data_IF_072870541719
#
_entry.id   IF_072870541719
#
_cell.length_a   1.000
_cell.length_b   1.000
_cell.length_c   1.000
_cell.angle_alpha   90.00
_cell.angle_beta   90.00
_cell.angle_gamma   90.00
#
_symmetry.space_group_name_H-M   'P 1'
#
loop_
_entity.id
_entity.type
_entity.pdbx_description
1 polymer ?
#
# COMPACT_ATOMS: atom_id res chain seq x y z
N UNK A 1 18.83 10.41 -16.12
CA UNK A 1 18.43 9.00 -15.34
C UNK A 1 16.85 9.25 -14.44
N UNK A 2 16.20 8.53 -15.36
CA UNK A 2 14.77 8.46 -15.01
C UNK A 2 14.64 7.82 -13.97
N UNK A 3 13.75 8.70 -12.78
CA UNK A 3 13.76 8.07 -11.42
C UNK A 3 12.85 7.07 -11.25
N UNK A 4 13.00 5.77 -10.78
CA UNK A 4 11.69 4.85 -10.48
C UNK A 4 10.57 4.91 -9.65
N UNK A 5 9.42 5.16 -9.69
CA UNK A 5 8.27 5.16 -8.81
C UNK A 5 7.94 3.61 -8.10
N UNK A 6 8.14 3.53 -7.16
CA UNK A 6 7.41 2.60 -6.70
C UNK A 6 5.89 2.68 -5.57
N UNK A 7 5.01 2.32 -5.90
CA UNK A 7 3.64 2.69 -4.83
C UNK A 7 4.16 1.37 -3.35
N UNK A 8 4.00 2.03 -2.53
CA UNK A 8 4.23 1.28 -0.92
C UNK A 8 2.71 0.75 -1.10
N UNK A 9 2.20 -0.82 -1.18
CA UNK A 9 1.09 -1.51 -0.50
C UNK A 9 1.03 -1.46 0.70
N UNK A 10 -0.53 -1.55 1.50
CA UNK A 10 -0.68 -1.43 2.63
C UNK A 10 -0.10 -2.04 3.60
N UNK A 11 0.66 -2.87 3.24
CA UNK A 11 0.94 -4.15 4.03
C UNK A 11 2.64 -3.65 4.54
N UNK A 12 3.34 -2.97 3.72
CA UNK A 12 4.74 -2.08 3.96
C UNK A 12 4.12 -0.88 4.30
N UNK A 13 3.51 -0.30 4.38
CA UNK A 13 2.99 1.13 4.96
C UNK A 13 2.56 0.61 6.69
N UNK A 14 1.64 -0.51 7.06
CA UNK A 14 1.90 -1.00 8.23
C UNK A 14 2.72 -1.15 8.71
N UNK A 15 3.90 -1.97 8.05
CA UNK A 15 5.09 -2.65 8.47
C UNK A 15 6.34 -1.42 9.16
N UNK A 16 6.07 -0.43 8.27
CA UNK A 16 6.81 0.78 8.72
C UNK A 16 6.23 1.56 10.00
N UNK A 17 5.07 1.56 10.16
CA UNK A 17 4.36 2.66 11.05
C UNK A 17 4.31 2.11 11.85
N UNK A 18 3.82 0.40 12.31
CA UNK A 18 3.71 -0.19 13.74
C UNK A 18 5.05 -1.07 13.68
N UNK A 19 5.63 -0.62 14.97
CA UNK A 19 7.02 -1.57 14.64
C UNK A 19 7.11 -2.24 15.79
N UNK A 20 5.78 -2.79 16.15
CA UNK A 20 5.31 -4.41 16.50
C UNK A 20 4.88 -5.50 15.29
N UNK A 21 4.18 -4.87 14.26
CA UNK A 21 4.38 -5.74 12.76
C UNK A 21 5.03 -6.73 12.37
N UNK A 22 4.85 -7.70 12.62
CA UNK A 22 5.67 -9.11 12.10
C UNK A 22 6.95 -8.68 11.39
N UNK A 23 6.38 -7.60 10.07
CA UNK A 23 6.43 -7.36 9.08
C UNK A 23 7.64 -6.26 8.90
N UNK A 24 7.63 -5.67 10.14
CA UNK A 24 8.11 -4.55 10.57
C UNK A 24 9.42 -4.58 10.24
N UNK A 25 10.39 -5.12 10.47
CA UNK A 25 11.86 -5.22 10.03
C UNK A 25 12.20 -5.66 8.39
N UNK A 26 11.51 -6.34 7.73
CA UNK A 26 11.39 -6.71 6.44
C UNK A 26 11.08 -5.56 5.51
N UNK A 27 9.56 -4.77 6.35
CA UNK A 27 9.21 -3.47 5.65
C UNK A 27 10.41 -2.44 6.05
N UNK A 28 11.27 -2.37 6.74
CA UNK A 28 12.81 -1.16 7.01
C UNK A 28 13.75 -2.06 5.60
N UNK A 29 13.88 -2.89 6.12
CA UNK A 29 14.98 -3.59 4.99
C UNK A 29 14.56 -3.18 3.67
N UNK A 30 13.36 -3.34 3.17
CA UNK A 30 12.71 -3.02 1.52
C UNK A 30 12.96 -1.32 1.10
N UNK A 31 12.40 -0.51 2.24
CA UNK A 31 12.74 0.91 2.22
C UNK A 31 14.36 1.28 2.17
N UNK A 32 14.52 0.81 2.54
CA UNK A 32 16.78 1.09 2.67
C UNK A 32 17.42 0.63 1.46
N UNK A 33 16.45 -0.67 0.90
CA UNK A 33 16.64 -1.00 -0.76
C UNK A 33 16.60 0.14 -1.34
N UNK A 34 15.02 0.07 -1.47
CA UNK A 34 14.69 1.86 -2.60
C UNK A 34 15.45 2.90 -2.38
N UNK A 35 15.32 3.28 -1.26
CA UNK A 35 16.53 4.45 -1.08
C UNK A 35 17.56 4.39 -1.63
N UNK A 36 18.75 3.23 -1.45
CA UNK A 36 20.04 3.01 -1.99
C UNK A 36 19.78 3.19 -3.68
N UNK A 37 18.55 2.23 -4.37
CA UNK A 37 18.38 1.99 -5.89
C UNK A 37 17.99 3.47 -6.26
N UNK A 38 17.66 4.74 -5.48
CA UNK A 38 17.34 6.08 -5.88
C UNK A 38 15.99 6.04 -6.26
N UNK A 39 14.70 5.23 -5.63
CA UNK A 39 13.20 5.00 -6.12
C UNK A 39 13.03 5.97 -5.21
N UNK A 40 11.84 6.48 -6.18
CA UNK A 40 10.68 7.22 -5.32
C UNK A 40 9.64 6.30 -4.25
N UNK A 41 9.35 6.18 -3.19
CA UNK A 41 8.38 5.44 -2.61
C UNK A 41 7.27 6.15 -2.94
N UNK A 42 5.89 5.80 -3.34
CA UNK A 42 4.72 6.25 -3.33
C UNK A 42 3.65 6.01 -2.80
N UNK A 43 2.66 6.72 -2.05
CA UNK A 43 1.61 6.58 -1.37
C UNK A 43 0.64 6.94 -1.55
N UNK A 44 -0.42 5.89 -2.29
CA UNK A 44 -1.60 6.19 -2.61
C UNK A 44 -2.78 6.23 -1.69
N UNK A 45 -3.59 7.14 -1.79
CA UNK A 45 -4.26 7.43 -0.73
C UNK A 45 -5.27 6.13 -0.52
N UNK A 46 -5.84 5.68 -0.51
CA UNK A 46 -6.67 4.22 -0.70
C UNK A 46 -5.74 3.30 -0.05
N UNK A 47 -4.50 2.77 0.03
CA UNK A 47 -3.48 2.07 0.38
C UNK A 47 -3.44 2.32 1.78
N UNK A 48 -2.94 3.74 1.92
CA UNK A 48 -2.96 4.78 3.42
C UNK A 48 -4.03 4.48 3.80
N UNK A 49 -5.20 4.95 3.45
CA UNK A 49 -6.38 4.57 4.62
C UNK A 49 -6.56 3.15 4.71
N UNK A 50 -6.08 2.51 4.24
CA UNK A 50 -6.16 1.07 4.32
C UNK A 50 -5.59 0.56 5.50
N UNK A 51 -4.25 1.07 5.66
CA UNK A 51 -3.11 0.78 6.68
C UNK A 51 -3.32 1.50 8.23
N UNK A 52 -4.37 2.71 7.98
CA UNK A 52 -4.76 3.45 9.13
C UNK A 52 -5.79 2.25 9.89
N UNK A 53 -6.77 2.17 8.56
CA UNK A 53 -7.76 1.21 9.27
C UNK A 53 -7.20 -0.34 9.83
N UNK A 54 -6.34 -0.61 9.37
CA UNK A 54 -5.46 -1.90 10.25
C UNK A 54 -5.07 -1.54 11.74
N UNK A 55 -4.00 -0.52 11.95
CA UNK A 55 -3.88 0.14 12.85
C UNK A 55 -4.94 0.61 14.02
N UNK A 56 -5.77 1.25 13.19
CA UNK A 56 -6.76 1.82 14.18
C UNK A 56 -7.39 0.31 14.73
N UNK A 57 -7.54 -0.86 14.06
CA UNK A 57 -8.36 -1.91 14.38
C UNK A 57 -7.44 -2.93 15.82
N UNK A 58 -6.49 -2.53 15.34
CA UNK A 58 -5.08 -3.20 16.52
C UNK A 58 -5.20 -2.34 17.68
N UNK A 59 -5.59 -1.08 17.57
CA UNK A 59 -5.80 0.06 18.47
C UNK A 59 -6.37 -0.37 19.63
N UNK A 60 -7.81 -1.12 18.63
CA UNK A 60 -9.08 -1.27 19.65
C UNK A 60 -8.71 -2.41 20.54
N UNK A 61 -8.18 -3.40 19.91
CA UNK A 61 -7.99 -4.85 20.14
C UNK A 61 -6.73 -4.73 20.86
N UNK A 62 -5.94 -3.57 21.15
CA UNK A 62 -5.01 -3.31 22.25
C UNK A 62 -3.72 -4.96 22.25
N UNK A 63 -3.58 -5.81 21.07
CA UNK A 63 -2.70 -7.19 21.09
C UNK A 63 -1.49 -6.46 20.50
N UNK A 64 -1.41 -5.25 19.30
CA UNK A 64 0.33 -5.70 18.84
C UNK A 64 0.44 -4.05 18.78
N UNK A 65 -0.18 -3.09 18.88
CA UNK A 65 0.37 -2.19 19.07
C UNK A 65 -0.31 -1.21 20.18
N UNK A 66 0.68 0.13 20.37
CA UNK A 66 1.03 1.20 21.57
C UNK A 66 -0.72 1.41 21.33
N UNK A 67 -1.69 1.81 22.41
CA UNK A 67 -2.72 2.61 22.58
C UNK A 67 -2.84 3.84 21.80
N UNK A 68 -2.01 4.70 21.88
CA UNK A 68 -1.93 5.96 20.89
C UNK A 68 -1.45 5.83 20.00
N UNK A 69 -1.29 4.89 19.38
CA UNK A 69 -1.03 4.99 17.70
C UNK A 69 -1.47 5.10 16.93
N UNK A 70 -2.66 4.73 16.66
CA UNK A 70 -4.31 5.13 15.95
C UNK A 70 -4.09 7.05 15.71
N UNK A 71 -3.87 7.41 17.13
CA UNK A 71 -4.15 8.71 16.93
C UNK A 71 -2.51 9.64 16.40
N UNK A 72 -1.72 9.34 16.64
CA UNK A 72 -0.58 9.62 16.37
C UNK A 72 -0.06 9.53 15.09
N UNK A 73 -0.42 8.12 14.11
CA UNK A 73 -0.20 7.91 13.01
C UNK A 73 -1.56 8.62 12.04
N UNK A 74 -3.01 8.94 12.53
CA UNK A 74 -3.62 9.38 11.97
C UNK A 74 -3.00 11.50 11.56
N UNK A 75 -2.72 11.46 12.99
CA UNK A 75 -1.90 13.45 12.79
C UNK A 75 -0.91 13.38 11.37
N UNK A 76 -0.23 11.88 11.53
CA UNK A 76 0.68 12.09 10.16
C UNK A 76 0.44 12.30 9.23
N UNK A 77 -0.74 10.98 8.57
CA UNK A 77 -1.42 11.21 7.44
C UNK A 77 -1.56 12.29 7.41
N UNK A 78 -2.50 13.18 7.94
CA UNK A 78 -2.93 14.11 8.22
C UNK A 78 -2.28 15.27 7.02
N UNK A 79 -0.97 15.43 7.89
CA UNK A 79 0.19 16.35 7.60
C UNK A 79 0.84 15.90 6.64
N UNK A 80 1.36 14.52 6.32
CA UNK A 80 1.07 14.17 5.14
C UNK A 80 0.60 14.21 3.67
N UNK A 81 -0.86 14.17 3.98
CA UNK A 81 -1.79 14.63 2.67
C UNK A 81 -1.70 16.58 2.77
N UNK A 82 -1.68 17.09 3.40
CA UNK A 82 -1.52 18.41 3.37
C UNK A 82 0.00 19.08 2.71
N UNK A 83 1.28 18.12 2.98
CA UNK A 83 2.87 18.36 2.24
C UNK A 83 2.63 17.49 0.75
N UNK A 84 1.84 17.01 0.31
CA UNK A 84 1.46 16.47 -0.96
C UNK A 84 2.25 15.47 -1.07
N UNK A 85 2.91 14.77 0.05
CA UNK A 85 3.18 13.01 -0.05
C UNK A 85 2.12 12.20 -0.27
N UNK A 86 0.96 12.39 0.01
CA UNK A 86 -0.39 11.47 -0.79
C UNK A 86 -0.41 11.54 -2.10
N UNK A 87 -0.70 10.55 -2.83
CA UNK A 87 -1.11 10.88 -4.07
C UNK A 87 -2.35 10.61 -4.15
N UNK A 88 -3.61 11.36 -4.52
CA UNK A 88 -4.62 10.77 -4.86
C UNK A 88 -5.26 10.16 -5.88
N UNK A 89 -5.78 8.83 -5.72
CA UNK A 89 -5.68 7.92 -6.84
C UNK A 89 -7.20 8.27 -7.38
N UNK A 90 -7.38 9.03 -8.60
CA UNK A 90 -8.95 8.91 -9.18
C UNK A 90 -8.95 7.99 -9.54
N UNK A 91 -10.53 8.04 -9.78
CA UNK A 91 -11.11 6.42 -10.58
C UNK A 91 -12.14 6.57 -11.25
N UNK A 92 -12.35 6.73 -12.49
CA UNK A 92 -13.43 7.04 -13.48
C UNK A 92 -14.55 6.19 -12.79
N UNK A 93 -15.85 5.87 -13.34
CA UNK A 93 -16.25 4.08 -13.31
C UNK A 93 -16.42 3.54 -14.09
N UNK A 94 -15.64 3.29 -15.24
CA UNK A 94 -15.31 2.10 -15.94
C UNK A 94 -14.18 1.66 -14.80
N UNK A 95 -12.97 2.22 -13.94
CA UNK A 95 -12.18 1.41 -13.04
C UNK A 95 -12.73 0.65 -12.22
N UNK A 96 -13.55 1.35 -11.66
CA UNK A 96 -14.85 0.52 -10.40
C UNK A 96 -14.96 -0.77 -11.23
N UNK A 97 -15.19 -1.11 -12.29
CA UNK A 97 -16.36 -1.86 -13.08
C UNK A 97 -15.28 -3.24 -13.05
N UNK A 98 -13.82 -2.20 -13.83
CA UNK A 98 -12.63 -3.22 -14.10
C UNK A 98 -12.33 -3.63 -12.91
N UNK A 99 -11.77 -3.04 -11.68
CA UNK A 99 -12.00 -3.76 -10.89
C UNK A 99 -12.62 -4.58 -10.02
N UNK A 100 -13.64 -4.48 -9.66
CA UNK A 100 -14.51 -5.45 -9.96
C UNK A 100 -14.58 -6.88 -10.51
N UNK A 101 -14.32 -7.21 -11.52
CA UNK A 101 -13.89 -7.89 -12.64
C UNK A 101 -13.25 -8.67 -12.43
N UNK A 102 -12.05 -8.23 -12.25
CA UNK A 102 -10.32 -8.16 -11.39
C UNK A 102 -10.64 -9.29 -10.45
N UNK A 103 -11.28 -8.53 -9.18
CA UNK A 103 -11.74 -9.09 -7.64
C UNK A 103 -12.76 -10.79 -8.03
N UNK A 104 -13.38 -10.16 -8.81
CA UNK A 104 -14.36 -11.53 -9.04
C UNK A 104 -13.66 -12.69 -9.91
N UNK A 105 -12.98 -12.20 -10.64
CA UNK A 105 -11.80 -13.21 -11.77
C UNK A 105 -10.82 -13.98 -10.80
N UNK A 106 -10.59 -13.43 -9.60
CA UNK A 106 -9.14 -13.95 -8.58
C UNK A 106 -10.47 -14.97 -7.76
N UNK A 107 -11.11 -15.49 -8.09
CA UNK A 107 -11.43 -16.80 -7.01
C UNK A 107 -11.78 -16.11 -5.43
N UNK A 108 -11.69 -14.62 -4.89
CA UNK A 108 -11.72 -14.26 -3.68
C UNK A 108 -9.98 -14.21 -3.40
N UNK A 109 -9.17 -14.39 -4.49
CA UNK A 109 -7.67 -14.11 -3.50
C UNK A 109 -7.21 -12.95 -3.56
N UNK A 110 -7.95 -11.73 -4.40
CA UNK A 110 -7.78 -10.10 -4.52
C UNK A 110 -8.84 -9.75 -3.75
N UNK A 111 -8.83 -8.91 -3.15
CA UNK A 111 -9.56 -7.41 -2.26
C UNK A 111 -9.69 -6.87 -3.70
N UNK A 112 -10.51 -5.63 -3.27
CA UNK A 112 -10.43 -4.80 -4.47
C UNK A 112 -9.76 -3.58 -4.50
N UNK A 113 -8.90 -3.15 -3.24
CA UNK A 113 -7.94 -2.79 -2.97
C UNK A 113 -6.47 -3.47 -4.30
N UNK A 114 -6.44 -4.65 -3.96
CA UNK A 114 -5.32 -5.01 -4.54
C UNK A 114 -5.48 -5.48 -6.29
N UNK A 115 -6.82 -5.90 -6.75
CA UNK A 115 -7.28 -5.63 -7.83
C UNK A 115 -7.56 -4.56 -8.83
N UNK A 116 -7.61 -3.03 -7.70
CA UNK A 116 -7.46 -1.86 -8.11
C UNK A 116 -6.09 -1.84 -8.38
N UNK A 117 -4.71 -2.06 -7.43
CA UNK A 117 -3.26 -2.32 -7.91
C UNK A 117 -2.97 -2.98 -9.18
N UNK A 118 -3.65 -4.14 -9.73
CA UNK A 118 -3.44 -4.72 -10.75
C UNK A 118 -3.98 -3.66 -12.09
N UNK A 119 -5.45 -3.06 -11.60
CA UNK A 119 -5.46 -2.40 -12.97
C UNK A 119 -4.86 -1.01 -13.58
N UNK A 120 -4.49 -0.72 -11.87
CA UNK A 120 -3.99 0.76 -12.27
C UNK A 120 -2.18 0.19 -13.20
N UNK A 121 -1.70 -0.56 -12.87
CA UNK A 121 -0.55 -1.19 -13.03
C UNK A 121 -0.52 -1.60 -14.86
N UNK A 122 -1.57 -2.34 -14.81
CA UNK A 122 -1.86 -2.62 -16.73
C UNK A 122 -2.12 -1.41 -17.33
N UNK A 123 -3.03 -0.96 -16.58
CA UNK A 123 -3.10 0.85 -17.62
C UNK A 123 -1.81 1.67 -17.35
N UNK A 124 -0.96 1.60 -16.85
CA UNK A 124 -0.06 2.33 -17.03
C UNK A 124 0.29 3.45 -16.18
N UNK A 125 -0.59 3.52 -15.52
CA UNK A 125 -0.57 4.94 -14.53
C UNK A 125 0.47 4.78 -13.08
N UNK A 126 0.27 3.56 -12.49
CA UNK A 126 1.73 3.13 -11.89
C UNK A 126 2.74 2.42 -11.99
N UNK A 127 3.84 2.28 -11.54
CA UNK A 127 4.75 1.66 -11.88
C UNK A 127 4.98 0.07 -10.80
N UNK A 128 6.10 -0.43 -10.67
CA UNK A 128 6.32 -1.03 -9.84
C UNK A 128 5.41 -1.09 -8.09
N UNK A 129 4.95 -2.39 -7.74
CA UNK A 129 4.50 -2.65 -5.96
C UNK A 129 5.08 -2.99 -5.31
N UNK A 130 5.57 -2.51 -4.12
CA UNK A 130 5.98 -3.07 -3.23
C UNK A 130 5.20 -3.86 -2.27
N UNK A 131 5.32 -4.97 -2.06
CA UNK A 131 4.53 -5.83 -1.40
C UNK A 131 4.35 -6.90 -0.67
N UNK A 132 4.23 -7.05 0.39
CA UNK A 132 4.49 -8.95 1.16
C UNK A 132 3.39 -9.77 0.49
N UNK A 133 2.56 -9.44 0.32
CA UNK A 133 1.06 -10.33 -0.15
C UNK A 133 1.51 -11.22 -1.32
N UNK A 134 1.17 -12.61 -1.07
CA UNK A 134 1.97 -13.61 -1.91
C UNK A 134 0.84 -13.58 -3.01
N UNK A 135 -0.55 -13.75 -2.73
CA UNK A 135 -1.91 -13.75 -3.83
C UNK A 135 -1.46 -12.91 -4.82
N UNK A 136 -1.31 -11.66 -4.44
CA UNK A 136 -0.87 -10.25 -5.09
C UNK A 136 0.17 -10.39 -5.88
N UNK A 137 1.18 -10.61 -5.44
CA UNK A 137 2.38 -10.77 -6.20
C UNK A 137 2.90 -12.11 -7.36
N UNK A 138 1.80 -12.98 -6.97
CA UNK A 138 1.72 -14.24 -7.93
C UNK A 138 0.36 -13.89 -9.02
N UNK A 139 -0.27 -12.65 -9.44
CA UNK A 139 -0.84 -12.37 -10.35
C UNK A 139 0.09 -12.15 -11.55
N UNK A 140 -0.48 -12.77 -12.97
CA UNK A 140 0.18 -13.04 -13.83
C UNK A 140 0.86 -11.41 -14.70
N UNK A 141 1.97 -10.54 -14.88
CA UNK A 141 2.52 -9.77 -15.56
C UNK A 141 2.28 -8.43 -14.36
N UNK A 142 1.69 -9.11 -12.89
CA UNK A 142 1.99 -7.77 -11.98
C UNK A 142 3.32 -7.43 -11.47
N UNK A 143 4.08 -6.97 -11.44
CA UNK A 143 5.52 -6.23 -11.19
C UNK A 143 5.05 -5.61 -9.59
N UNK A 144 6.22 -6.31 -8.77
CA UNK A 144 6.36 -6.18 -7.44
C UNK A 144 7.61 -6.56 -7.25
N UNK A 145 8.01 -5.79 -5.98
CA UNK A 145 9.23 -5.95 -5.02
C UNK A 145 8.80 -6.14 -3.59
N UNK A 146 9.80 -6.71 -3.32
CA UNK A 146 9.78 -7.48 -1.66
C UNK A 146 10.42 -7.48 -0.82
#
# INVERSE_FOLDING_TARGET
>A
MMTREVVLDANVIVGLLDSRDVLHDRANTLLLRLKAERAISVLLDFLVAEALSVICRRATQRRTSPPDLARVVGQHISLWFEQGEITPALSEATDFIGTCEIAVSSDGLLNFNDARLVLLQRRGVIGPVASFDESLCAVENFVSVS
#
